data_IF_499700569634
#
_entry.id   IF_499700569634
#
_cell.length_a   1.000
_cell.length_b   1.000
_cell.length_c   1.000
_cell.angle_alpha   90.00
_cell.angle_beta   90.00
_cell.angle_gamma   90.00
#
_symmetry.space_group_name_H-M   'P 1'
#
loop_
_entity.id
_entity.type
_entity.pdbx_description
1 polymer ?
#
# COMPACT_ATOMS: atom_id res chain seq x y z
N UNK A 1 -17.21 -8.36 12.48
CA UNK A 1 -16.74 -8.78 11.02
C UNK A 1 -17.90 -9.87 10.46
N UNK A 2 -18.71 -9.91 9.78
CA UNK A 2 -19.30 -10.95 8.88
C UNK A 2 -18.48 -11.70 7.47
N UNK A 3 -18.78 -12.87 8.15
CA UNK A 3 -17.71 -13.63 7.19
C UNK A 3 -18.77 -13.93 6.11
N UNK A 4 -18.82 -13.54 4.87
CA UNK A 4 -19.36 -14.17 3.71
C UNK A 4 -19.29 -15.27 3.13
N UNK A 5 -19.60 -16.09 2.58
CA UNK A 5 -20.14 -16.50 1.14
C UNK A 5 -20.49 -15.57 -0.36
N UNK A 6 -19.17 -15.19 -0.61
CA UNK A 6 -19.54 -14.56 -2.25
C UNK A 6 -19.96 -15.49 -2.97
N UNK A 7 -21.43 -15.29 -4.19
CA UNK A 7 -21.40 -15.67 -5.38
C UNK A 7 -20.16 -15.70 -6.07
N UNK A 8 -19.74 -16.61 -7.29
CA UNK A 8 -18.51 -16.77 -8.36
C UNK A 8 -18.55 -15.06 -8.75
N UNK A 9 -19.22 -14.75 -9.05
CA UNK A 9 -19.60 -13.02 -9.94
C UNK A 9 -18.69 -12.09 -9.12
N UNK A 10 -18.98 -12.11 -7.49
CA UNK A 10 -18.83 -10.93 -6.85
C UNK A 10 -17.24 -11.44 -5.90
N UNK A 11 -16.84 -13.13 -6.19
CA UNK A 11 -15.56 -13.60 -5.64
C UNK A 11 -14.37 -12.68 -6.09
N UNK A 12 -14.49 -11.94 -6.83
CA UNK A 12 -13.15 -11.30 -7.45
C UNK A 12 -13.34 -9.75 -6.47
N UNK A 13 -14.48 -9.42 -6.40
CA UNK A 13 -14.68 -7.86 -5.84
C UNK A 13 -13.59 -7.65 -4.78
N UNK A 14 -13.33 -6.42 -5.06
CA UNK A 14 -11.92 -5.47 -3.49
C UNK A 14 -12.11 -3.97 -3.66
N UNK A 15 -12.52 -3.97 -3.10
CA UNK A 15 -12.93 -2.24 -2.75
C UNK A 15 -14.09 -1.77 -1.80
N UNK A 16 -14.57 -0.36 -2.56
CA UNK A 16 -15.46 0.02 -1.83
C UNK A 16 -16.63 0.35 -2.53
N UNK A 17 -17.78 -0.14 -2.08
CA UNK A 17 -18.94 -0.51 -2.85
C UNK A 17 -20.61 0.42 -1.80
N UNK A 18 -20.83 1.11 -2.22
CA UNK A 18 -21.86 2.22 -1.72
C UNK A 18 -21.81 2.03 0.22
N UNK A 19 -20.94 2.57 0.16
CA UNK A 19 -19.77 2.57 1.87
C UNK A 19 -19.99 1.84 2.20
N UNK A 20 -19.69 0.43 2.00
CA UNK A 20 -19.21 -0.79 2.44
C UNK A 20 -17.58 -1.25 1.92
N UNK A 21 -16.47 -1.99 2.22
CA UNK A 21 -15.71 -2.29 1.86
C UNK A 21 -15.36 -3.73 2.08
N UNK A 22 -15.16 -4.06 0.74
CA UNK A 22 -14.98 -5.91 0.68
C UNK A 22 -13.72 -6.14 0.89
N UNK A 23 -12.87 -6.83 1.55
CA UNK A 23 -11.75 -7.31 2.00
C UNK A 23 -11.15 -8.83 1.67
N UNK A 24 -10.56 -9.35 1.35
CA UNK A 24 -10.01 -10.85 1.36
C UNK A 24 -9.00 -10.62 2.07
N UNK A 25 -9.76 -11.92 3.51
CA UNK A 25 -8.51 -12.14 4.76
C UNK A 25 -7.62 -13.18 4.28
N UNK A 26 -6.74 -14.05 5.11
CA UNK A 26 -6.03 -15.69 5.45
C UNK A 26 -8.00 -16.44 5.15
N UNK A 27 -8.50 -15.85 6.13
CA UNK A 27 -10.04 -16.37 6.57
C UNK A 27 -10.80 -16.30 5.86
N UNK A 28 -10.70 -15.40 4.56
CA UNK A 28 -11.92 -15.56 3.62
C UNK A 28 -12.30 -13.80 3.51
N UNK A 29 -13.53 -13.54 2.51
CA UNK A 29 -13.89 -12.44 2.37
C UNK A 29 -14.32 -11.70 3.81
N UNK A 30 -14.49 -10.90 4.06
CA UNK A 30 -15.13 -9.54 4.87
C UNK A 30 -15.63 -8.50 4.56
N UNK A 31 -17.17 -8.46 4.85
CA UNK A 31 -17.78 -7.32 4.51
C UNK A 31 -17.56 -6.38 5.39
N UNK A 32 -17.17 -4.75 5.37
CA UNK A 32 -17.51 -3.74 6.73
C UNK A 32 -17.98 -2.61 6.08
N UNK A 33 -17.93 -1.94 6.89
CA UNK A 33 -18.66 -0.55 6.72
C UNK A 33 -17.17 0.12 6.99
N UNK A 34 -17.20 1.25 5.54
CA UNK A 34 -16.33 1.92 5.45
C UNK A 34 -16.27 3.13 6.59
N UNK A 35 -14.99 3.15 7.01
CA UNK A 35 -14.44 3.79 8.75
C UNK A 35 -14.81 5.42 7.83
N UNK A 36 -15.90 5.89 8.55
CA UNK A 36 -15.54 7.64 8.96
C UNK A 36 -14.52 7.74 9.23
N UNK A 37 -14.06 8.79 8.70
CA UNK A 37 -12.23 9.18 8.78
C UNK A 37 -12.84 10.93 9.04
N UNK A 38 -14.23 11.61 9.03
CA UNK A 38 -14.31 12.82 8.94
C UNK A 38 -13.69 13.74 10.88
N UNK A 39 -13.80 12.55 11.71
CA UNK A 39 -13.57 13.09 12.72
C UNK A 39 -12.17 12.69 13.54
N UNK A 40 -11.28 11.85 12.73
CA UNK A 40 -10.02 11.50 12.58
C UNK A 40 -8.94 12.72 13.02
N UNK A 41 -8.16 12.93 13.66
CA UNK A 41 -6.98 13.42 14.59
C UNK A 41 -5.75 13.03 14.13
N UNK A 42 -4.51 12.93 13.20
CA UNK A 42 -3.71 12.87 12.75
C UNK A 42 -2.93 13.57 14.27
N UNK A 43 -1.88 12.32 14.83
CA UNK A 43 -0.56 12.78 15.69
C UNK A 43 0.79 13.74 14.22
N UNK A 44 1.19 14.20 14.48
CA UNK A 44 2.58 14.27 13.43
C UNK A 44 3.07 13.44 12.70
N UNK A 45 3.25 12.30 13.81
CA UNK A 45 4.05 11.04 13.30
C UNK A 45 3.27 10.30 12.02
N UNK A 46 2.17 10.07 12.30
CA UNK A 46 1.16 9.82 11.35
C UNK A 46 1.28 10.63 10.38
N UNK A 47 1.11 11.88 10.48
CA UNK A 47 0.78 12.57 9.18
C UNK A 47 2.34 12.55 8.36
N UNK A 48 3.98 12.65 9.06
CA UNK A 48 4.44 12.61 8.59
C UNK A 48 4.73 11.13 7.56
N UNK A 49 4.47 10.16 8.56
CA UNK A 49 4.31 8.87 8.37
C UNK A 49 3.21 8.79 6.49
N UNK A 50 2.40 9.25 6.91
CA UNK A 50 1.97 8.78 5.82
C UNK A 50 2.19 9.92 4.33
N UNK A 51 2.62 11.25 4.39
CA UNK A 51 3.95 12.06 3.45
C UNK A 51 5.05 10.95 2.61
N UNK A 52 5.32 10.34 3.81
CA UNK A 52 6.65 9.73 3.08
C UNK A 52 5.80 7.93 2.44
N UNK A 53 5.43 7.66 3.03
CA UNK A 53 4.68 6.91 2.11
C UNK A 53 3.67 7.28 0.90
N UNK A 54 3.24 8.72 0.72
CA UNK A 54 3.01 8.81 -0.44
C UNK A 54 4.40 9.29 -1.54
N UNK A 55 5.70 9.85 -1.28
CA UNK A 55 6.63 9.86 -1.62
C UNK A 55 6.68 9.15 -2.42
N UNK A 56 6.65 7.57 -1.70
CA UNK A 56 7.31 6.19 -2.35
C UNK A 56 6.22 5.65 -3.46
N UNK A 57 5.39 5.90 -2.86
CA UNK A 57 4.15 5.57 -4.05
C UNK A 57 4.42 6.30 -5.20
N UNK A 58 4.57 7.67 -5.35
CA UNK A 58 4.83 8.57 -6.40
C UNK A 58 6.30 7.96 -7.13
N UNK A 59 6.98 7.43 -6.27
CA UNK A 59 8.40 7.08 -6.59
C UNK A 59 8.06 5.71 -7.63
N UNK A 60 7.61 4.89 -6.69
CA UNK A 60 7.39 3.72 -7.40
C UNK A 60 6.51 3.90 -9.17
N UNK A 61 5.51 4.85 -8.98
CA UNK A 61 5.02 5.55 -10.63
C UNK A 61 5.77 5.40 -11.34
N UNK A 62 6.99 6.49 -10.82
CA UNK A 62 7.86 6.82 -12.15
C UNK A 62 8.67 5.94 -12.55
N UNK A 63 9.33 5.20 -11.61
CA UNK A 63 10.45 3.48 -11.90
C UNK A 63 9.63 3.08 -12.56
N UNK A 64 8.01 2.80 -12.71
CA UNK A 64 6.81 1.54 -13.17
C UNK A 64 6.79 2.42 -14.94
N UNK A 65 7.00 4.27 -15.03
CA UNK A 65 6.97 4.62 -16.08
C UNK A 65 7.90 4.36 -16.96
N UNK A 66 9.24 4.10 -16.77
CA UNK A 66 10.39 3.83 -17.53
C UNK A 66 10.42 2.44 -17.14
N UNK A 67 10.28 1.62 -18.73
CA UNK A 67 9.91 0.59 -19.08
C UNK A 67 11.08 0.19 -19.20
N UNK A 68 12.45 0.21 -18.86
CA UNK A 68 13.99 -0.01 -18.89
C UNK A 68 14.23 -0.32 -17.40
N UNK A 69 13.85 0.67 -16.36
CA UNK A 69 13.67 0.59 -15.13
C UNK A 69 12.60 -0.47 -14.65
N UNK A 70 11.41 -0.34 -15.20
CA UNK A 70 10.36 -1.22 -14.04
C UNK A 70 10.90 -2.68 -14.65
N UNK A 71 11.43 -2.87 -15.51
CA UNK A 71 11.86 -4.91 -16.12
C UNK A 71 12.40 -4.87 -14.93
N UNK A 72 13.99 -3.89 -14.81
CA UNK A 72 14.65 -4.53 -13.97
C UNK A 72 14.48 -4.53 -12.51
N UNK A 73 13.74 -3.43 -11.94
CA UNK A 73 12.93 -3.71 -10.52
C UNK A 73 11.74 -4.97 -10.82
N UNK A 74 11.21 -5.44 -11.84
CA UNK A 74 10.52 -6.96 -11.99
C UNK A 74 11.20 -8.06 -11.88
N UNK A 75 12.44 -8.10 -11.98
CA UNK A 75 13.06 -9.11 -12.67
C UNK A 75 14.12 -9.34 -11.46
N UNK A 76 14.31 -8.13 -10.60
CA UNK A 76 15.12 -8.53 -8.90
C UNK A 76 13.57 -8.88 -8.16
N UNK A 77 12.68 -8.35 -8.33
CA UNK A 77 11.03 -8.55 -7.11
C UNK A 77 10.80 -10.15 -6.88
N UNK A 78 11.17 -10.93 -8.83
CA UNK A 78 10.64 -12.06 -8.83
C UNK A 78 11.80 -13.31 -8.14
N UNK A 79 12.94 -12.69 -8.84
CA UNK A 79 14.34 -13.38 -7.82
C UNK A 79 13.92 -13.63 -6.16
N UNK A 80 13.09 -12.31 -5.60
CA UNK A 80 13.06 -12.35 -4.20
C UNK A 80 11.88 -12.40 -3.70
N UNK A 81 11.47 -12.91 -4.70
CA UNK A 81 10.12 -13.61 -4.24
C UNK A 81 8.76 -12.61 -3.30
N UNK A 82 9.24 -11.14 -3.36
CA UNK A 82 8.23 -10.34 -3.32
C UNK A 82 7.61 -9.43 -4.25
N UNK A 83 6.67 -8.54 -3.84
CA UNK A 83 5.95 -7.47 -4.53
C UNK A 83 7.14 -6.70 -4.76
N UNK A 84 6.82 -6.39 -6.70
CA UNK A 84 7.60 -4.89 -6.98
C UNK A 84 7.36 -4.17 -6.53
N UNK A 85 6.40 -3.44 -6.09
CA UNK A 85 6.08 -2.07 -4.98
C UNK A 85 7.10 -2.24 -3.46
N UNK A 86 6.19 -3.42 -3.37
CA UNK A 86 7.15 -3.93 -1.71
C UNK A 86 8.48 -3.48 -2.33
N UNK A 87 9.38 -3.60 -2.89
CA UNK A 87 11.08 -3.58 -3.16
C UNK A 87 10.84 -2.00 -3.87
N UNK A 88 10.44 -1.89 -4.25
CA UNK A 88 10.70 -0.16 -5.08
C UNK A 88 10.60 0.62 -3.78
N UNK A 89 9.13 0.73 -3.22
CA UNK A 89 8.51 2.02 -2.19
C UNK A 89 9.59 1.39 -1.22
N UNK A 90 9.97 0.00 -0.79
CA UNK A 90 10.97 -0.30 0.17
C UNK A 90 12.41 0.03 0.35
N UNK A 91 12.92 0.72 -0.51
CA UNK A 91 14.36 1.05 -1.23
C UNK A 91 14.34 2.38 -0.77
N UNK A 92 13.65 3.17 -1.90
CA UNK A 92 12.94 4.29 -1.47
C UNK A 92 13.17 4.88 0.28
N UNK A 93 12.37 4.44 1.09
CA UNK A 93 11.76 4.78 2.24
C UNK A 93 13.33 4.16 3.27
N UNK A 94 14.21 3.00 2.56
CA UNK A 94 15.38 2.78 3.09
C UNK A 94 16.39 4.26 2.83
N UNK A 95 16.46 4.63 1.68
CA UNK A 95 17.12 5.75 1.50
C UNK A 95 16.84 7.18 2.19
N UNK A 96 15.27 7.25 2.00
CA UNK A 96 15.20 9.11 2.91
C UNK A 96 15.33 8.84 4.43
N UNK A 97 15.33 7.41 4.79
CA UNK A 97 15.53 7.26 6.53
C UNK A 97 16.98 7.48 6.39
N UNK A 98 18.43 7.31 5.43
CA UNK A 98 19.32 7.70 5.51
C UNK A 98 19.82 8.80 4.90
N UNK A 99 19.36 9.46 4.26
CA UNK A 99 19.65 10.63 4.14
C UNK A 99 18.66 11.89 5.39
N UNK A 100 18.25 11.25 6.15
CA UNK A 100 17.73 12.32 7.01
C UNK A 100 17.89 11.30 8.56
N UNK A 101 19.55 11.48 8.39
CA UNK A 101 19.80 11.99 10.19
C UNK A 101 19.36 12.75 11.25
N UNK A 102 18.73 12.19 12.33
CA UNK A 102 18.00 12.94 12.80
C UNK A 102 18.32 14.31 13.08
N UNK A 103 17.60 15.35 13.48
CA UNK A 103 17.02 16.81 14.00
C UNK A 103 16.23 16.09 15.45
N UNK A 104 16.35 15.71 16.09
CA UNK A 104 16.14 15.69 17.64
C UNK A 104 17.39 14.80 18.24
N UNK A 105 18.04 15.75 19.12
CA UNK A 105 18.65 15.48 20.21
C UNK A 105 18.75 16.90 20.76
#
# INVERSE_FOLDING_TARGET
MAKLTLNSALKQLQGTIDGLVIKHTRHGPVLCRRPDMSRVRWSPAQLAHRQRMQAAAAHYREVMADPGRAARCVARARKLKVPVSSLVMGEYLKTASAAGGSPDS
#
